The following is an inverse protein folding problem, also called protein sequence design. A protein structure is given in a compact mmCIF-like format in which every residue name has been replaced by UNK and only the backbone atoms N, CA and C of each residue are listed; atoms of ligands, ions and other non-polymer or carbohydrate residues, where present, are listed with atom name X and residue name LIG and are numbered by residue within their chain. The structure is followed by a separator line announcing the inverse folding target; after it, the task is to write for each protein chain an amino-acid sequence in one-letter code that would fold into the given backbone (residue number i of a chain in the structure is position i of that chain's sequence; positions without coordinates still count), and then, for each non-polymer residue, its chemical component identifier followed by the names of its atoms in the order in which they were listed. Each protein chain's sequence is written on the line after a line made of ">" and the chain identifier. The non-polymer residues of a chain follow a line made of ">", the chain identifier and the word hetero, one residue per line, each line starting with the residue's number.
data_IF_858453573235
#
_entry.id   IF_858453573235
#
_cell.length_a   1.000
_cell.length_b   1.000
_cell.length_c   1.000
_cell.angle_alpha   90.00
_cell.angle_beta   90.00
_cell.angle_gamma   90.00
#
_symmetry.space_group_name_H-M   'P 1'
#
loop_
_entity.id
_entity.type
_entity.pdbx_description
1 polymer ?
#
# COMPACT_ATOMS: atom_id res chain seq x y z
N UNK A 1 -5.75 -7.94 22.71
CA UNK A 1 -4.86 -9.16 21.44
C UNK A 1 -5.57 -8.29 20.51
N UNK A 2 -4.96 -7.42 19.91
CA UNK A 2 -4.52 -6.60 18.83
C UNK A 2 -3.90 -8.14 17.98
N UNK A 3 -4.83 -8.07 16.48
CA UNK A 3 -5.06 -9.00 15.49
C UNK A 3 -3.72 -8.26 14.99
N UNK A 4 -2.40 -8.66 14.21
CA UNK A 4 -1.85 -8.11 13.61
C UNK A 4 -2.45 -8.23 12.17
N UNK A 5 -2.52 -6.67 11.97
CA UNK A 5 -3.03 -6.36 11.11
C UNK A 5 -2.23 -5.73 10.23
N UNK A 6 -1.59 -6.19 9.21
CA UNK A 6 -0.22 -5.91 8.39
C UNK A 6 -0.49 -4.92 7.48
N UNK A 7 -0.10 -4.19 7.08
CA UNK A 7 -0.43 -3.15 5.82
C UNK A 7 -0.98 -3.72 4.55
N UNK A 8 -0.44 -5.04 4.07
CA UNK A 8 -1.38 -5.93 3.30
C UNK A 8 -2.57 -6.20 3.58
N UNK A 9 -3.17 -6.01 4.87
CA UNK A 9 -4.63 -6.38 5.14
C UNK A 9 -5.70 -5.31 4.96
N UNK A 10 -4.73 -3.90 5.31
CA UNK A 10 -6.04 -2.82 5.57
C UNK A 10 -6.74 -2.96 4.02
N UNK A 11 -7.83 -2.15 4.65
CA UNK A 11 -8.98 -2.00 3.44
C UNK A 11 -9.06 -0.66 2.90
N UNK A 12 -9.81 -1.04 1.96
CA UNK A 12 -9.93 0.80 1.14
C UNK A 12 -10.53 1.89 2.40
N UNK A 13 -11.48 1.18 2.92
CA UNK A 13 -12.15 2.02 3.85
C UNK A 13 -11.29 2.67 5.15
N UNK A 14 -9.85 1.95 5.39
CA UNK A 14 -9.19 2.14 6.46
C UNK A 14 -7.84 3.15 5.45
N UNK A 15 -7.84 3.31 4.63
CA UNK A 15 -7.03 3.83 4.00
C UNK A 15 -7.50 5.28 2.63
N UNK A 16 -8.86 4.96 2.82
CA UNK A 16 -9.20 6.49 2.11
C UNK A 16 -8.62 7.76 1.98
N UNK A 17 -8.08 8.64 1.75
CA UNK A 17 -7.69 10.13 2.17
C UNK A 17 -8.55 10.67 2.14
N UNK A 18 -9.83 10.96 2.02
CA UNK A 18 -11.16 11.50 2.23
C UNK A 18 -11.72 11.39 3.69
N UNK A 19 -11.37 10.19 4.02
CA UNK A 19 -11.98 10.14 5.40
C UNK A 19 -10.67 10.25 6.29
N UNK A 20 -9.64 10.20 6.18
CA UNK A 20 -8.33 10.77 7.26
C UNK A 20 -7.45 12.17 6.78
N UNK A 21 -8.21 13.25 6.62
CA UNK A 21 -7.67 14.58 7.18
C UNK A 21 -6.23 14.45 7.49
N UNK A 22 -5.11 14.96 6.46
CA UNK A 22 -3.80 14.82 7.12
C UNK A 22 -3.11 15.83 6.41
N UNK A 23 -2.74 16.47 6.87
CA UNK A 23 -1.11 18.08 6.50
C UNK A 23 -0.66 18.39 7.63
N UNK A 24 0.56 18.07 7.18
CA UNK A 24 1.94 18.09 7.68
C UNK A 24 2.72 19.09 7.11
N UNK A 25 2.88 20.26 7.94
CA UNK A 25 3.56 21.39 7.48
C UNK A 25 4.95 21.20 7.93
N UNK A 26 5.95 22.04 7.51
CA UNK A 26 7.53 21.40 8.14
C UNK A 26 7.79 21.48 9.65
N UNK A 27 6.97 22.41 10.20
CA UNK A 27 7.08 22.77 11.58
C UNK A 27 5.88 21.01 12.40
N UNK A 28 5.18 20.60 12.12
CA UNK A 28 3.77 19.81 12.48
C UNK A 28 5.09 18.18 12.40
N UNK A 29 6.01 18.30 10.94
CA UNK A 29 6.55 17.06 10.73
C UNK A 29 8.23 16.88 11.58
N UNK A 30 8.50 18.33 11.75
CA UNK A 30 9.22 18.60 12.97
C UNK A 30 8.74 17.96 14.44
N UNK A 31 7.80 18.63 14.68
CA UNK A 31 7.44 18.19 15.96
C UNK A 31 7.07 16.72 16.23
N UNK A 32 6.39 16.61 15.06
CA UNK A 32 6.26 15.07 14.68
C UNK A 32 7.67 14.17 15.18
N UNK A 33 8.53 14.36 14.60
CA UNK A 33 9.90 13.53 14.43
C UNK A 33 10.56 13.66 16.10
N UNK A 34 10.65 14.74 17.16
CA UNK A 34 10.36 14.78 18.13
C UNK A 34 9.95 14.13 18.85
N UNK A 35 8.73 13.67 18.87
CA UNK A 35 7.52 12.86 19.23
C UNK A 35 7.73 11.30 18.83
N UNK A 36 8.42 11.23 17.54
CA UNK A 36 8.78 9.67 17.33
C UNK A 36 10.43 9.28 17.88
N UNK A 37 10.93 10.29 17.71
CA UNK A 37 12.46 10.10 18.55
C UNK A 37 12.55 9.05 19.90
N UNK A 38 11.86 9.42 21.10
CA UNK A 38 12.05 8.93 22.07
C UNK A 38 11.20 7.58 22.07
N UNK A 39 10.64 6.94 21.20
CA UNK A 39 9.78 5.58 20.63
C UNK A 39 11.28 5.02 20.03
N UNK A 40 12.06 5.29 19.50
CA UNK A 40 12.83 4.52 18.53
C UNK A 40 13.55 3.22 19.34
N UNK A 41 13.92 2.39 18.81
CA UNK A 41 14.97 1.04 19.19
C UNK A 41 16.10 2.11 18.82
N UNK A 42 17.37 1.24 19.71
CA UNK A 42 18.44 0.96 19.95
C UNK A 42 18.65 0.49 18.37
N UNK A 43 19.73 0.97 17.28
CA UNK A 43 20.01 0.26 16.70
C UNK A 43 20.54 -1.23 16.55
N UNK A 44 21.09 -1.41 17.50
CA UNK A 44 21.65 -3.12 18.01
C UNK A 44 20.22 -4.20 18.39
N UNK A 45 19.30 -2.94 18.69
CA UNK A 45 18.00 -3.39 18.63
C UNK A 45 17.33 -3.99 18.09
N UNK A 46 17.64 -3.25 16.91
CA UNK A 46 16.37 -2.76 15.47
C UNK A 46 17.22 -4.10 14.27
N UNK A 47 18.59 -4.50 14.80
CA UNK A 47 19.33 -5.31 13.82
C UNK A 47 18.50 -7.05 14.51
N UNK A 48 18.42 -7.06 15.48
CA UNK A 48 18.16 -8.04 16.53
C UNK A 48 16.49 -8.54 16.11
N UNK A 49 15.47 -7.71 16.82
CA UNK A 49 14.34 -7.53 16.88
C UNK A 49 13.83 -7.74 15.29
N UNK A 50 14.72 -6.67 14.60
CA UNK A 50 13.86 -6.26 13.51
C UNK A 50 12.52 -5.67 12.95
N UNK A 51 11.34 -6.18 12.49
CA UNK A 51 10.13 -5.00 12.17
C UNK A 51 9.42 -4.70 13.65
N UNK A 52 10.08 -5.76 14.57
CA UNK A 52 9.07 -5.59 15.94
C UNK A 52 9.60 -4.70 16.63
N UNK A 53 10.68 -4.36 16.53
CA UNK A 53 11.35 -3.26 17.37
C UNK A 53 10.43 -1.80 17.00
N UNK A 54 10.19 -1.44 15.64
CA UNK A 54 9.12 -0.59 15.39
C UNK A 54 7.66 -0.28 15.80
N UNK A 55 7.22 -1.06 16.55
CA UNK A 55 5.95 -1.65 17.17
C UNK A 55 5.15 -0.48 17.99
N UNK A 56 6.41 0.39 18.51
CA UNK A 56 5.98 1.70 19.28
C UNK A 56 5.84 2.49 18.76
N UNK A 57 6.38 2.94 17.76
CA UNK A 57 6.53 3.93 16.69
C UNK A 57 5.15 3.67 15.61
N UNK A 58 4.95 2.58 15.25
CA UNK A 58 3.70 2.27 14.44
C UNK A 58 2.75 2.62 15.14
N UNK A 59 2.35 1.56 16.36
CA UNK A 59 1.41 1.87 17.67
C UNK A 59 0.84 3.47 17.81
N UNK A 60 2.24 4.90 17.96
CA UNK A 60 1.90 5.54 18.29
C UNK A 60 1.35 6.47 17.20
N UNK A 61 1.68 6.11 15.39
CA UNK A 61 1.76 6.36 13.87
C UNK A 61 0.04 6.51 14.16
N UNK A 62 -0.50 5.25 14.55
CA UNK A 62 -2.19 4.60 14.43
C UNK A 62 -2.87 5.47 14.91
N UNK A 63 -2.23 5.06 16.48
CA UNK A 63 -3.11 6.23 17.62
C UNK A 63 -3.47 7.68 16.65
N UNK A 64 -2.70 8.31 16.40
CA UNK A 64 -2.62 9.41 16.43
C UNK A 64 -3.50 9.70 14.97
N UNK A 65 -2.63 8.52 13.84
CA UNK A 65 -3.64 9.27 12.25
C UNK A 65 -4.86 8.32 12.07
N UNK A 66 -4.86 6.89 13.03
CA UNK A 66 -5.91 6.14 12.50
C UNK A 66 -5.20 4.74 11.38
N UNK A 67 -5.35 3.79 10.99
CA UNK A 67 -4.83 2.50 10.50
C UNK A 67 -4.44 2.88 9.42
N UNK A 68 -4.74 3.87 8.30
CA UNK A 68 -3.92 4.19 7.52
C UNK A 68 -2.27 3.86 7.60
N UNK A 69 -2.02 4.84 9.25
CA UNK A 69 -0.52 5.08 8.90
C UNK A 69 0.34 3.85 9.09
N UNK A 70 -0.28 3.00 9.14
CA UNK A 70 0.35 1.29 9.63
C UNK A 70 1.39 0.85 8.06
N UNK A 71 1.11 1.23 7.09
CA UNK A 71 1.75 1.36 5.92
C UNK A 71 2.83 2.25 6.37
N UNK A 72 3.58 3.04 6.77
CA UNK A 72 4.74 3.83 6.87
C UNK A 72 6.14 3.38 6.38
N UNK A 73 6.33 2.14 7.04
CA UNK A 73 7.54 1.15 6.33
C UNK A 73 7.24 0.04 6.14
N UNK A 74 6.57 0.13 4.89
CA UNK A 74 6.07 -0.64 4.15
C UNK A 74 7.06 -0.68 3.41
N UNK A 75 8.33 -1.15 3.04
CA UNK A 75 9.22 -0.84 1.71
C UNK A 75 9.13 -1.89 0.96
N UNK A 76 9.77 -1.52 -0.39
CA UNK A 76 10.23 -1.52 -1.98
C UNK A 76 11.17 -3.01 -1.78
N UNK A 77 10.81 -3.89 -2.17
CA UNK A 77 11.24 -5.23 -2.47
C UNK A 77 11.04 -5.98 -0.54
N UNK A 78 12.49 -6.73 -0.17
CA UNK A 78 12.66 -7.43 0.89
C UNK A 78 12.54 -6.77 2.34
N UNK A 79 11.85 -5.71 2.26
CA UNK A 79 12.20 -5.29 3.70
C UNK A 79 10.97 -5.29 4.76
N UNK A 80 11.11 -4.49 5.62
CA UNK A 80 10.21 -5.38 7.20
C UNK A 80 9.10 -5.72 6.84
N UNK A 81 8.51 -5.47 5.65
CA UNK A 81 6.86 -6.11 5.32
C UNK A 81 6.61 -6.89 3.96
N UNK A 82 8.05 -6.43 2.99
CA UNK A 82 8.07 -7.34 1.98
C UNK A 82 6.88 -6.49 0.78
N UNK A 83 7.70 -6.39 -0.66
CA UNK A 83 6.57 -5.82 -1.41
C UNK A 83 5.84 -4.48 -1.20
N UNK A 84 6.38 -3.54 -0.82
CA UNK A 84 5.17 -2.23 -0.13
C UNK A 84 6.16 -1.17 -1.34
N UNK A 85 5.41 -0.27 -1.63
CA UNK A 85 5.57 1.44 -1.86
C UNK A 85 7.02 2.08 -1.68
N UNK A 86 7.04 2.17 -0.36
CA UNK A 86 7.90 3.22 0.66
C UNK A 86 9.37 3.15 0.09
N UNK A 87 9.95 3.97 -0.25
CA UNK A 87 11.39 3.99 -1.26
C UNK A 87 12.39 4.33 -0.23
N UNK A 88 12.01 5.30 0.70
CA UNK A 88 12.80 5.94 1.36
C UNK A 88 13.36 5.01 2.77
N UNK A 89 12.46 3.85 3.47
CA UNK A 89 12.56 3.22 4.08
C UNK A 89 12.86 1.98 3.82
N UNK A 90 14.11 1.26 4.07
CA UNK A 90 14.61 -0.10 3.34
C UNK A 90 14.16 -1.49 4.84
N UNK A 91 14.77 -1.09 5.77
CA UNK A 91 14.39 -2.19 6.61
C UNK A 91 14.89 -1.97 8.24
N UNK A 92 14.13 -2.30 9.46
CA UNK A 92 14.88 -1.71 10.77
C UNK A 92 16.58 -2.17 10.96
N UNK A 93 16.52 -2.64 10.35
CA UNK A 93 18.44 -3.11 10.63
C UNK A 93 19.28 -2.28 9.43
N UNK A 94 18.89 -1.59 8.45
CA UNK A 94 19.31 -0.84 7.80
C UNK A 94 18.94 0.59 8.02
N UNK A 95 17.61 1.08 8.22
CA UNK A 95 17.21 2.41 8.43
C UNK A 95 17.27 2.72 9.88
N UNK A 96 17.59 1.85 10.86
CA UNK A 96 17.68 2.64 12.11
C UNK A 96 19.35 3.16 12.27
N UNK A 97 19.73 4.00 12.46
CA UNK A 97 21.33 4.82 13.02
C UNK A 97 20.99 5.37 14.00
N UNK A 98 20.75 6.59 14.32
CA UNK A 98 20.85 7.66 15.66
C UNK A 98 18.93 8.23 15.82
N UNK A 99 18.66 9.11 16.36
CA UNK A 99 17.29 8.95 16.62
C UNK A 99 16.64 10.43 16.08
N UNK A 100 17.61 11.10 16.16
CA UNK A 100 17.51 12.22 15.08
C UNK A 100 17.38 11.89 13.45
N UNK A 101 18.21 10.89 12.69
CA UNK A 101 18.10 10.97 11.55
C UNK A 101 17.03 9.32 11.15
N UNK A 102 16.63 9.02 12.23
CA UNK A 102 15.65 7.74 11.97
C UNK A 102 14.23 8.35 12.15
N UNK A 103 13.98 9.46 13.45
CA UNK A 103 12.70 9.68 13.38
C UNK A 103 12.71 10.60 12.12
N UNK A 104 13.01 11.63 11.56
CA UNK A 104 13.09 12.51 10.11
C UNK A 104 12.52 11.24 8.91
N UNK A 105 13.35 10.47 8.96
CA UNK A 105 12.95 8.73 8.33
C UNK A 105 11.93 8.71 8.40
N UNK A 106 11.25 8.20 9.37
CA UNK A 106 9.86 7.68 9.48
C UNK A 106 8.85 8.72 9.21
N UNK A 107 9.42 10.18 9.15
CA UNK A 107 8.64 11.19 9.22
C UNK A 107 7.92 11.04 7.36
N UNK A 108 9.51 11.09 6.79
CA UNK A 108 9.52 11.31 5.58
C UNK A 108 8.59 9.59 4.92
N UNK A 109 8.57 8.11 5.32
CA UNK A 109 8.70 7.38 4.78
C UNK A 109 6.83 6.67 5.91
N UNK A 110 6.18 8.18 6.49
CA UNK A 110 5.07 8.57 6.17
C UNK A 110 4.52 9.19 5.43
N UNK A 111 4.96 10.25 4.80
CA UNK A 111 4.80 11.13 4.22
C UNK A 111 4.53 10.18 2.58
N UNK A 112 5.61 9.56 2.09
CA UNK A 112 5.76 8.99 1.04
C UNK A 112 4.44 8.00 1.25
N UNK A 113 4.23 7.20 2.11
CA UNK A 113 2.69 6.24 2.15
C UNK A 113 1.55 7.39 1.95
N UNK A 114 1.62 8.18 2.69
CA UNK A 114 0.12 9.41 2.60
C UNK A 114 0.28 10.05 0.90
N UNK A 115 1.23 10.41 0.21
CA UNK A 115 1.25 10.51 -0.89
C UNK A 115 0.81 9.61 -2.06
N UNK A 116 1.49 8.03 -1.90
CA UNK A 116 0.44 7.21 -2.69
C UNK A 116 -1.12 6.71 -2.64
N UNK A 117 -1.47 6.83 -1.02
CA UNK A 117 -2.96 6.73 -0.77
C UNK A 117 -3.71 7.87 -1.61
N UNK A 118 -3.01 8.92 -1.47
CA UNK A 118 -3.87 10.42 -2.54
C UNK A 118 -3.44 10.35 -4.04
N UNK A 119 -2.45 9.67 -4.43
CA UNK A 119 -2.46 9.05 -5.91
C UNK A 119 -3.16 8.29 -6.33
N UNK A 120 -3.44 7.25 -5.32
CA UNK A 120 -4.62 5.86 -5.76
C UNK A 120 -5.87 6.71 -5.86
N UNK A 121 -6.00 7.40 -4.98
CA UNK A 121 -7.66 8.19 -4.81
C UNK A 121 -7.84 8.74 -5.94
N UNK A 122 -6.89 9.60 -6.39
CA UNK A 122 -7.07 10.36 -7.48
C UNK A 122 -6.94 9.56 -8.51
N UNK A 123 -6.63 8.42 -8.88
CA UNK A 123 -6.42 7.07 -10.01
C UNK A 123 -7.98 6.46 -9.94
N UNK A 124 -8.43 6.18 -8.68
CA UNK A 124 -9.68 5.60 -9.10
C UNK A 124 -11.07 6.96 -9.07
N UNK A 125 -10.47 7.94 -9.20
CA UNK A 125 -11.87 8.70 -10.05
C UNK A 125 -11.73 8.59 -10.73
N UNK A 126 -10.33 8.79 -11.37
CA UNK A 126 -10.29 9.05 -12.89
C UNK A 126 -10.76 7.42 -13.63
N UNK A 127 -10.81 6.72 -13.08
CA UNK A 127 -11.00 5.19 -13.64
C UNK A 127 -12.35 4.83 -13.30
N UNK A 128 -13.33 5.29 -12.54
CA UNK A 128 -14.15 4.99 -12.01
C UNK A 128 -15.70 4.51 -13.17
N UNK A 129 -16.20 3.72 -12.88
CA UNK A 129 -17.08 3.21 -14.46
C UNK A 129 -18.13 4.17 -14.08
N UNK A 130 -18.52 4.99 -15.72
CA UNK A 130 -19.38 5.72 -15.83
C UNK A 130 -20.80 4.42 -15.15
N UNK A 131 -22.07 6.16 -15.42
CA UNK A 131 -23.19 5.50 -15.15
C UNK A 131 -23.89 5.99 -16.49
N UNK A 132 -24.71 5.00 -16.70
CA UNK A 132 -24.55 4.15 -17.28
C UNK A 132 -23.01 3.28 -18.03
N UNK A 133 -23.02 1.84 -17.61
CA UNK A 133 -21.35 1.85 -18.01
C UNK A 133 -21.60 1.06 -19.23
N UNK A 134 -21.60 1.85 -20.93
CA UNK A 134 -21.42 1.65 -22.31
C UNK A 134 -20.33 0.54 -22.80
N UNK A 135 -19.09 1.18 -22.05
CA UNK A 135 -17.53 0.80 -22.41
C UNK A 135 -17.19 -0.79 -21.85
N UNK A 136 -17.26 -1.95 -23.18
CA UNK A 136 -17.14 -3.30 -22.43
C UNK A 136 -15.75 -3.33 -22.03
N UNK A 137 -14.64 -2.18 -22.49
CA UNK A 137 -13.30 -2.97 -22.14
C UNK A 137 -12.88 -1.89 -20.73
N UNK A 138 -13.73 -0.97 -19.86
CA UNK A 138 -13.67 -0.59 -19.07
C UNK A 138 -12.92 -1.36 -17.92
N UNK A 139 -13.29 -2.45 -17.61
CA UNK A 139 -12.83 -2.92 -16.18
C UNK A 139 -11.04 -3.20 -16.58
N UNK A 140 -11.35 -3.88 -18.26
CA UNK A 140 -9.55 -4.44 -18.14
C UNK A 140 -9.34 -2.67 -18.39
N UNK A 141 -8.92 -1.72 -18.94
CA UNK A 141 -8.13 -0.62 -18.98
C UNK A 141 -7.87 -0.42 -17.80
N UNK A 142 -9.22 -0.20 -16.38
CA UNK A 142 -8.94 -0.02 -15.18
C UNK A 142 -7.83 -0.66 -14.35
N UNK A 143 -8.03 -2.23 -14.83
CA UNK A 143 -7.21 -3.30 -14.41
C UNK A 143 -5.64 -3.20 -14.65
N UNK A 144 -5.30 -2.75 -15.83
CA UNK A 144 -4.11 -2.69 -16.84
C UNK A 144 -3.55 -1.76 -16.41
N UNK A 145 -4.28 -0.72 -15.78
CA UNK A 145 -3.13 0.79 -15.49
C UNK A 145 -3.27 0.71 -13.76
N UNK A 146 -3.87 0.06 -12.94
CA UNK A 146 -3.36 -0.13 -11.84
C UNK A 146 -2.31 -1.15 -11.48
N UNK A 147 -2.34 -2.46 -12.37
CA UNK A 147 -1.62 -3.26 -12.28
C UNK A 147 -0.29 -2.41 -12.53
N UNK A 148 -0.15 -1.48 -13.92
CA UNK A 148 1.68 -1.21 -14.32
C UNK A 148 1.97 -0.09 -13.21
N UNK A 149 1.01 0.66 -12.67
CA UNK A 149 1.35 1.87 -11.91
C UNK A 149 1.52 1.06 -10.43
N UNK A 150 1.00 -0.03 -10.13
CA UNK A 150 1.73 -1.15 -8.77
C UNK A 150 2.95 -1.29 -9.25
N UNK A 151 2.95 -1.87 -10.13
CA UNK A 151 4.45 -2.35 -11.01
C UNK A 151 5.82 -1.20 -10.86
N UNK A 152 5.46 -0.36 -11.42
CA UNK A 152 6.07 0.73 -11.30
C UNK A 152 6.44 1.20 -10.19
N UNK A 153 5.42 1.38 -9.01
CA UNK A 153 5.90 2.00 -7.62
C UNK A 153 6.61 1.17 -6.47
N UNK A 154 5.95 -0.10 -7.17
CA UNK A 154 7.17 -1.46 -6.18
C UNK A 154 8.42 -1.98 -6.84
N UNK A 155 8.51 -1.15 -8.38
CA UNK A 155 9.60 -2.20 -9.23
C UNK A 155 9.56 -3.27 -9.29
N UNK A 156 8.01 -4.06 -9.05
CA UNK A 156 8.05 -5.34 -9.22
C UNK A 156 8.93 -6.33 -8.68
N UNK A 157 9.87 -5.46 -7.32
CA UNK A 157 9.82 -6.36 -6.48
C UNK A 157 9.69 -7.55 -6.08
N UNK A 158 10.47 -8.35 -5.17
CA UNK A 158 9.40 -9.59 -4.29
C UNK A 158 8.53 -9.54 -4.10
N UNK A 159 7.56 -9.33 -3.14
CA UNK A 159 6.25 -9.56 -2.82
C UNK A 159 5.58 -8.69 -3.73
N UNK A 160 5.58 -7.89 -4.28
CA UNK A 160 4.98 -6.72 -5.16
C UNK A 160 3.37 -6.92 -5.42
N UNK A 161 3.60 -7.99 -6.24
CA UNK A 161 2.09 -8.42 -6.84
C UNK A 161 1.34 -8.60 -5.17
N UNK A 162 0.99 -8.55 -3.93
CA UNK A 162 0.25 -8.99 -2.86
C UNK A 162 -0.14 -7.17 -2.68
N UNK A 163 0.46 -6.37 -3.02
CA UNK A 163 0.15 -4.62 -3.05
C UNK A 163 -0.75 -4.57 -4.44
N UNK A 164 -0.63 -5.35 -5.61
CA UNK A 164 -0.71 -5.19 -6.63
C UNK A 164 -2.49 -5.53 -6.17
N UNK A 165 -2.75 -7.04 -5.67
CA UNK A 165 -3.83 -7.04 -5.91
C UNK A 165 -4.51 -6.68 -4.58
N UNK A 166 -3.91 -6.21 -3.59
CA UNK A 166 -4.84 -5.05 -2.50
C UNK A 166 -5.63 -3.88 -2.89
N UNK A 167 -4.30 -2.94 -3.77
CA UNK A 167 -4.85 -1.93 -4.96
C UNK A 167 -6.12 -2.55 -5.87
N UNK A 168 -6.25 -3.33 -6.33
CA UNK A 168 -7.66 -3.87 -6.97
C UNK A 168 -8.21 -4.02 -6.47
N UNK A 169 -8.30 -4.12 -5.34
CA UNK A 169 -9.41 -5.40 -4.31
C UNK A 169 -9.98 -3.57 -4.02
N UNK A 170 -9.02 -2.69 -3.49
CA UNK A 170 -9.37 -1.56 -2.97
C UNK A 170 -10.16 -0.50 -4.14
N UNK A 171 -9.96 -0.43 -5.44
CA UNK A 171 -10.49 -0.21 -6.55
C UNK A 171 -12.07 -0.44 -6.75
N UNK A 172 -12.21 -2.56 -6.72
CA UNK A 172 -13.38 -2.87 -6.85
C UNK A 172 -14.64 -2.16 -5.29
N UNK A 173 -13.73 -1.94 -4.33
CA UNK A 173 -14.55 -1.73 -3.16
C UNK A 173 -15.21 -0.42 -3.13
N UNK A 174 -14.48 0.79 -3.57
CA UNK A 174 -14.81 1.91 -3.87
C UNK A 174 -15.71 2.20 -4.51
N UNK A 175 -15.54 1.34 -5.86
CA UNK A 175 -16.61 1.21 -6.96
C UNK A 175 -18.16 0.12 -6.39
N UNK A 176 -18.36 -0.24 -5.15
CA UNK A 176 -19.03 -0.54 -4.76
C UNK A 176 -19.39 -1.82 -4.56
N UNK A 177 -18.37 -2.69 -5.12
CA UNK A 177 -18.20 -4.17 -5.06
C UNK A 177 -17.76 -4.41 -3.47
N UNK A 178 -18.67 -5.22 -2.80
CA UNK A 178 -18.11 -5.60 -1.43
C UNK A 178 -17.25 -6.62 -1.27
N UNK A 179 -16.29 -5.99 0.16
CA UNK A 179 -14.94 -6.80 0.01
C UNK A 179 -14.52 -7.77 -0.09
N UNK A 180 -15.53 -8.53 0.23
CA UNK A 180 -15.43 -10.24 0.20
C UNK A 180 -15.12 -10.47 -1.17
N UNK A 181 -16.34 -10.14 -2.12
CA UNK A 181 -16.58 -10.12 -3.51
C UNK A 181 -15.30 -9.49 -4.27
N UNK A 182 -14.65 -8.58 -3.77
CA UNK A 182 -13.65 -8.13 -4.50
C UNK A 182 -12.58 -8.89 -4.51
N UNK A 183 -12.37 -9.18 -3.03
CA UNK A 183 -11.14 -10.43 -3.41
C UNK A 183 -10.95 -11.64 -4.34
N UNK A 184 -12.27 -12.47 -3.93
CA UNK A 184 -12.55 -13.30 -4.75
C UNK A 184 -12.19 -13.19 -5.99
N UNK A 185 -12.73 -11.75 -6.88
CA UNK A 185 -12.24 -11.43 -8.17
C UNK A 185 -10.98 -11.29 -8.42
N UNK A 186 -10.28 -10.81 -8.20
CA UNK A 186 -9.07 -10.26 -7.71
C UNK A 186 -8.30 -11.81 -7.91
N UNK A 187 -8.31 -12.30 -6.68
CA UNK A 187 -7.99 -13.60 -6.72
C UNK A 187 -8.07 -14.83 -7.68
N UNK A 188 -9.42 -14.33 -8.72
CA UNK A 188 -9.32 -15.47 -9.41
C UNK A 188 -8.71 -14.99 -10.90
N UNK A 189 -8.59 -13.33 -10.73
CA UNK A 189 -8.04 -13.09 -12.05
C UNK A 189 -6.42 -12.95 -11.94
N UNK A 190 -5.71 -12.78 -11.18
CA UNK A 190 -4.24 -12.27 -10.67
C UNK A 190 -3.59 -13.52 -9.81
N UNK A 191 -4.62 -14.65 -9.15
CA UNK A 191 -3.81 -15.34 -8.19
C UNK A 191 -2.54 -16.77 -9.49
N UNK A 192 -1.50 -16.80 -8.87
CA UNK A 192 -0.88 -17.48 -9.65
C UNK A 192 0.00 -17.26 -10.71
N UNK A 193 -0.36 -15.56 -11.24
CA UNK A 193 0.33 -14.82 -12.46
C UNK A 193 1.26 -14.31 -12.23
N UNK A 194 1.34 -13.91 -11.79
CA UNK A 194 2.61 -12.55 -11.26
C UNK A 194 3.65 -13.18 -10.60
N UNK A 195 5.33 -12.68 -10.88
CA UNK A 195 6.29 -13.38 -10.25
C UNK A 195 6.86 -12.62 -9.84
N UNK A 196 7.08 -13.09 -8.72
CA UNK A 196 8.22 -12.14 -7.92
C UNK A 196 9.57 -11.61 -8.39
N UNK A 197 9.73 -10.60 -8.31
CA UNK A 197 11.37 -10.07 -9.01
C UNK A 197 11.04 -9.76 -10.29
N UNK A 198 9.98 -9.68 -11.22
CA UNK A 198 9.66 -9.64 -12.71
C UNK A 198 8.55 -9.03 -13.10
N UNK A 199 8.92 -7.45 -13.26
CA UNK A 199 7.89 -6.79 -13.89
C UNK A 199 6.78 -7.58 -14.77
N UNK A 200 5.38 -7.57 -15.02
CA UNK A 200 4.68 -8.26 -15.47
C UNK A 200 4.76 -7.97 -17.10
N UNK A 201 5.06 -8.67 -18.09
CA UNK A 201 4.89 -8.11 -19.74
C UNK A 201 3.79 -8.23 -20.05
N UNK A 202 3.36 -7.40 -21.04
CA UNK A 202 2.07 -6.69 -21.79
C UNK A 202 1.02 -8.09 -21.81
N UNK A 203 1.68 -9.03 -22.36
CA UNK A 203 0.86 -10.72 -22.27
C UNK A 203 0.26 -10.79 -20.74
N UNK A 204 1.26 -10.91 -20.33
CA UNK A 204 1.06 -10.58 -18.46
C UNK A 204 -0.29 -10.24 -17.98
N UNK A 205 -0.13 -8.87 -18.29
CA UNK A 205 -1.64 -7.57 -17.86
C UNK A 205 -2.38 -7.67 -18.82
N UNK A 206 -2.33 -8.12 -20.06
CA UNK A 206 -3.26 -8.52 -20.72
C UNK A 206 -4.10 -9.56 -20.39
N UNK A 207 -3.79 -10.41 -19.97
CA UNK A 207 -4.02 -12.17 -19.33
C UNK A 207 -4.74 -11.61 -18.03
N UNK A 208 -4.34 -11.02 -17.04
CA UNK A 208 -4.70 -10.41 -16.39
C UNK A 208 -5.94 -9.34 -16.08
N UNK A 209 -5.79 -8.58 -17.17
CA UNK A 209 -7.14 -7.70 -17.45
C UNK A 209 -8.60 -8.27 -17.93
N UNK A 210 -8.08 -8.99 -19.02
CA UNK A 210 -9.69 -9.34 -19.31
C UNK A 210 -9.93 -10.65 -18.57
N UNK A 211 -9.37 -11.64 -17.61
CA UNK A 211 -10.23 -12.18 -16.58
C UNK A 211 -10.77 -11.41 -15.30
N UNK A 212 -9.65 -10.43 -15.21
CA UNK A 212 -10.42 -9.26 -14.34
C UNK A 212 -12.10 -8.79 -14.79
N UNK A 213 -12.16 -8.07 -15.84
CA UNK A 213 -12.94 -7.82 -16.40
C UNK A 213 -14.20 -8.53 -16.57
N UNK A 214 -14.02 -9.83 -16.94
CA UNK A 214 -14.86 -11.10 -17.58
C UNK A 214 -15.47 -11.53 -15.87
N UNK A 215 -14.79 -11.62 -15.17
CA UNK A 215 -14.97 -12.02 -13.49
C UNK A 215 -15.97 -10.70 -12.50
N UNK A 216 -16.03 -9.52 -12.88
CA UNK A 216 -16.28 -8.07 -12.50
C UNK A 216 -17.85 -8.36 -12.97
N UNK A 217 -17.90 -8.85 -14.45
CA UNK A 217 -19.37 -8.55 -15.70
C UNK A 217 -20.20 -9.95 -14.71
N UNK A 218 -19.62 -10.89 -14.88
CA UNK A 218 -20.12 -12.23 -14.96
C UNK A 218 -20.98 -12.14 -13.01
N UNK A 219 -20.08 -11.60 -12.49
CA UNK A 219 -20.67 -11.39 -11.01
C UNK A 219 -20.69 -10.08 -10.12
N UNK A 220 -21.32 -8.63 -11.06
CA UNK A 220 -21.69 -7.55 -10.01
C UNK A 220 -23.55 -7.72 -10.71
#
# INVERSE_FOLDING_TARGET
>A
MVTELWAYSLTWAEVDPLGHPFELDEDAARALAECVAPLLPRADTAKESGRSSLDPVTDFLVERYGRWARGWNWSVGEGDTDGGVVGVWCCASHSVTTADETSALVVAALLEWRDWLEELAERFAALAPPKPLEDPWHWERACARLVTVVADRTQAESGWYRHCMQVLTWFLTRNGIPQERAREIVESAVGGRFDSWVAPDATVVDSVSSRFAQTVEHRA
#
